data_IF_503038455984
#
_entry.id   IF_503038455984
#
_cell.length_a   1.000
_cell.length_b   1.000
_cell.length_c   1.000
_cell.angle_alpha   90.00
_cell.angle_beta   90.00
_cell.angle_gamma   90.00
#
_symmetry.space_group_name_H-M   'P 1'
#
loop_
_entity.id
_entity.type
_entity.pdbx_description
1 polymer ?
#
# COMPACT_ATOMS: atom_id res chain seq x y z
N UNK A 1 3.58 -4.06 -1.61
CA UNK A 1 2.85 -3.70 -0.71
C UNK A 1 1.51 -3.36 -2.05
N UNK A 2 1.94 -2.74 -2.98
CA UNK A 2 0.96 -2.43 -3.74
C UNK A 2 -0.57 -3.87 -4.24
N UNK A 3 0.38 -4.75 -5.02
CA UNK A 3 0.11 -6.44 -4.57
C UNK A 3 -0.68 -6.78 -3.70
N UNK A 4 -0.26 -6.33 -2.53
CA UNK A 4 -1.25 -6.93 -0.98
C UNK A 4 -2.35 -5.76 -1.15
N UNK A 5 -2.58 -4.70 -1.64
CA UNK A 5 -3.80 -3.81 -1.46
C UNK A 5 -4.91 -4.23 -2.79
N UNK A 6 -4.14 -4.37 -3.96
CA UNK A 6 -4.61 -5.38 -4.90
C UNK A 6 -5.59 -6.80 -4.65
N UNK A 7 -4.69 -7.49 -3.65
CA UNK A 7 -5.37 -9.01 -2.96
C UNK A 7 -6.63 -8.56 -2.65
N UNK A 8 -6.48 -6.63 -1.82
CA UNK A 8 -7.61 -6.72 -0.49
C UNK A 8 -8.67 -5.89 -1.16
N UNK A 9 -8.36 -5.45 -2.30
CA UNK A 9 -9.29 -5.03 -3.16
C UNK A 9 -10.22 -6.39 -3.84
N UNK A 10 -9.54 -7.53 -4.52
CA UNK A 10 -10.10 -8.33 -5.08
C UNK A 10 -10.82 -9.49 -4.60
N UNK A 11 -10.37 -9.89 -3.01
CA UNK A 11 -11.04 -9.91 -2.00
C UNK A 11 -12.46 -9.54 -1.78
N UNK A 12 -12.19 -8.04 -1.32
CA UNK A 12 -13.47 -7.31 -1.45
C UNK A 12 -14.51 -7.65 -2.36
N UNK A 13 -14.27 -7.23 -3.65
CA UNK A 13 -14.92 -7.66 -4.95
C UNK A 13 -15.62 -9.38 -4.72
N UNK A 14 -14.39 -9.80 -5.01
CA UNK A 14 -15.37 -11.36 -5.09
C UNK A 14 -16.31 -11.70 -4.22
N UNK A 15 -16.14 -10.86 -2.83
CA UNK A 15 -16.90 -11.66 -1.54
C UNK A 15 -18.41 -10.66 -2.09
N UNK A 16 -18.77 -9.76 -2.53
CA UNK A 16 -19.46 -8.55 -3.02
C UNK A 16 -20.35 -9.63 -3.72
N UNK A 17 -19.42 -10.47 -4.73
CA UNK A 17 -20.13 -11.00 -5.83
C UNK A 17 -20.79 -12.29 -5.51
N UNK A 18 -20.65 -12.49 -3.84
CA UNK A 18 -20.57 -13.89 -3.23
C UNK A 18 -20.05 -15.30 -3.86
N UNK A 19 -18.89 -14.35 -4.70
CA UNK A 19 -17.57 -15.99 -4.90
C UNK A 19 -16.79 -16.08 -3.90
N UNK A 20 -16.30 -17.51 -3.25
CA UNK A 20 -15.53 -17.45 -2.61
C UNK A 20 -14.44 -17.94 -3.03
N UNK A 21 -13.40 -17.23 -2.57
CA UNK A 21 -11.79 -17.64 -3.30
C UNK A 21 -10.56 -17.88 -2.34
N UNK A 22 -10.21 -19.05 -2.32
CA UNK A 22 -9.24 -19.94 -1.97
C UNK A 22 -7.55 -19.71 -2.10
N UNK A 23 -6.69 -19.69 -1.72
CA UNK A 23 -5.37 -19.96 -1.23
C UNK A 23 -4.91 -18.95 -1.66
N UNK A 24 -4.92 -17.11 -1.34
CA UNK A 24 -4.92 -16.29 -2.27
C UNK A 24 -3.01 -16.06 -1.51
N UNK A 25 -2.19 -16.52 -2.45
CA UNK A 25 -0.33 -16.06 -2.52
C UNK A 25 -0.77 -15.18 -3.47
N UNK A 26 1.18 -14.30 -3.11
CA UNK A 26 1.53 -13.07 -3.96
C UNK A 26 3.11 -14.18 -4.21
N UNK A 27 3.43 -14.59 -5.43
CA UNK A 27 4.81 -14.70 -5.78
C UNK A 27 5.22 -14.47 -6.89
N UNK A 28 6.18 -14.01 -7.47
CA UNK A 28 7.08 -13.24 -8.50
C UNK A 28 6.52 -12.26 -9.27
N UNK A 29 6.18 -11.03 -8.17
CA UNK A 29 4.87 -10.18 -8.62
C UNK A 29 3.50 -10.74 -8.98
N UNK A 30 3.18 -11.76 -9.02
CA UNK A 30 2.05 -12.12 -9.68
C UNK A 30 0.77 -12.37 -8.67
N UNK A 31 -0.05 -12.47 -8.18
CA UNK A 31 -1.16 -12.89 -7.77
C UNK A 31 -1.85 -14.81 -8.15
N UNK A 32 -1.88 -15.29 -7.35
CA UNK A 32 -2.34 -16.84 -7.33
C UNK A 32 -3.64 -16.86 -6.16
N UNK A 33 -4.88 -17.31 -6.93
CA UNK A 33 -5.80 -17.74 -6.06
C UNK A 33 -6.51 -19.05 -7.03
N UNK A 34 -7.36 -19.54 -6.05
CA UNK A 34 -8.15 -20.78 -6.59
C UNK A 34 -10.01 -20.50 -6.16
N UNK A 35 -10.71 -20.89 -7.16
CA UNK A 35 -12.03 -20.71 -6.88
C UNK A 35 -12.75 -22.12 -7.10
N UNK A 36 -13.66 -21.87 -6.82
CA UNK A 36 -14.77 -23.28 -7.24
C UNK A 36 -14.77 -23.53 -8.48
N UNK A 37 -14.79 -24.81 -9.23
CA UNK A 37 -15.34 -25.21 -10.56
C UNK A 37 -16.34 -24.59 -11.26
N UNK A 38 -17.28 -24.79 -10.48
CA UNK A 38 -18.42 -24.18 -10.87
C UNK A 38 -18.73 -22.91 -10.75
N UNK A 39 -17.77 -21.59 -10.11
CA UNK A 39 -17.62 -20.38 -10.61
C UNK A 39 -16.42 -19.85 -11.28
N UNK A 40 -16.05 -20.75 -11.98
CA UNK A 40 -14.58 -20.78 -12.83
C UNK A 40 -14.82 -19.65 -14.23
N UNK A 41 -16.11 -19.76 -14.87
CA UNK A 41 -16.81 -18.99 -16.08
C UNK A 41 -16.93 -17.22 -15.64
N UNK A 42 -17.49 -17.35 -13.98
CA UNK A 42 -18.50 -16.30 -13.70
C UNK A 42 -16.94 -15.56 -13.53
N UNK A 43 -16.04 -16.08 -12.76
CA UNK A 43 -14.72 -15.43 -12.33
C UNK A 43 -14.36 -15.09 -13.58
N UNK A 44 -14.14 -16.09 -14.88
CA UNK A 44 -13.47 -15.71 -16.20
C UNK A 44 -13.71 -14.06 -16.76
N UNK A 45 -15.38 -14.05 -16.80
CA UNK A 45 -16.03 -13.12 -17.36
C UNK A 45 -16.05 -12.04 -16.47
N UNK A 46 -15.99 -11.71 -15.05
CA UNK A 46 -15.88 -10.50 -14.45
C UNK A 46 -14.73 -10.02 -14.52
N UNK A 47 -13.20 -10.70 -14.52
CA UNK A 47 -12.22 -10.17 -14.29
C UNK A 47 -11.84 -9.94 -15.91
N UNK A 48 -12.54 -10.33 -17.12
CA UNK A 48 -12.64 -9.63 -18.52
C UNK A 48 -13.29 -8.86 -19.03
N UNK A 49 -14.30 -8.71 -17.57
CA UNK A 49 -15.44 -7.36 -18.31
C UNK A 49 -14.85 -6.22 -18.31
N UNK A 50 -14.62 -5.65 -19.57
CA UNK A 50 -14.49 -3.72 -19.29
C UNK A 50 -15.22 -2.90 -18.60
N UNK A 51 -16.15 -3.14 -18.14
CA UNK A 51 -17.14 -2.40 -17.48
C UNK A 51 -16.89 -2.78 -15.99
N UNK A 52 -15.97 -3.89 -15.73
CA UNK A 52 -15.81 -4.39 -14.18
C UNK A 52 -15.05 -3.54 -13.25
N UNK A 53 -15.70 -2.79 -11.90
CA UNK A 53 -15.29 -2.31 -11.19
C UNK A 53 -13.44 -2.26 -11.03
N UNK A 54 -13.07 -3.62 -11.29
CA UNK A 54 -11.70 -3.84 -11.25
C UNK A 54 -11.02 -3.88 -12.67
N UNK A 55 -11.43 -3.18 -13.16
CA UNK A 55 -11.10 -2.81 -14.50
C UNK A 55 -11.11 -0.80 -15.25
N UNK A 56 -11.01 -0.71 -13.74
CA UNK A 56 -11.05 1.16 -13.55
C UNK A 56 -11.01 1.95 -14.98
N UNK A 57 -9.59 1.43 -15.35
CA UNK A 57 -8.77 2.34 -16.59
C UNK A 57 -9.72 1.69 -17.85
N UNK A 58 -9.97 0.78 -18.49
CA UNK A 58 -10.16 0.13 -19.38
C UNK A 58 -10.81 1.19 -20.55
N UNK A 59 -11.90 1.78 -20.29
CA UNK A 59 -12.60 2.50 -21.00
C UNK A 59 -12.12 3.48 -21.75
N UNK A 60 -10.75 4.03 -20.54
CA UNK A 60 -9.68 5.36 -20.86
C UNK A 60 -9.05 4.70 -21.87
N UNK A 61 -8.47 3.44 -21.34
CA UNK A 61 -6.76 2.98 -22.44
C UNK A 61 -7.16 1.50 -22.49
N UNK A 62 -8.19 0.61 -22.83
CA UNK A 62 -8.26 -0.28 -23.77
C UNK A 62 -8.05 -1.42 -23.87
N UNK A 63 -6.84 -1.46 -22.33
CA UNK A 63 -6.10 -2.23 -21.69
C UNK A 63 -6.83 -2.64 -19.98
N UNK A 64 -6.58 -4.06 -20.03
CA UNK A 64 -6.78 -4.56 -18.61
C UNK A 64 -5.52 -4.08 -17.72
N UNK A 65 -5.44 -4.01 -16.26
CA UNK A 65 -4.38 -4.14 -15.35
C UNK A 65 -3.76 -5.09 -15.30
N UNK A 66 -4.38 -5.99 -15.10
CA UNK A 66 -3.65 -8.05 -15.49
C UNK A 66 -4.08 -8.80 -16.39
N UNK A 67 -2.72 -9.14 -17.02
CA UNK A 67 -2.91 -9.99 -17.97
C UNK A 67 -3.54 -11.77 -16.93
N UNK A 68 -4.74 -12.13 -17.67
CA UNK A 68 -4.89 -13.71 -16.83
C UNK A 68 -4.70 -14.96 -17.68
N UNK A 69 -3.72 -15.62 -16.72
CA UNK A 69 -3.89 -17.19 -16.74
C UNK A 69 -4.29 -18.12 -15.90
N UNK A 70 -5.11 -19.04 -16.58
CA UNK A 70 -6.10 -19.86 -15.40
C UNK A 70 -5.83 -21.08 -15.69
N UNK A 71 -5.28 -22.16 -14.75
CA UNK A 71 -5.17 -23.83 -15.32
C UNK A 71 -6.19 -24.38 -14.14
N UNK A 72 -7.02 -25.18 -14.74
CA UNK A 72 -8.56 -25.77 -14.10
C UNK A 72 -8.82 -24.71 -13.26
N UNK A 73 -9.17 -24.33 -12.25
CA UNK A 73 -9.64 -24.37 -10.93
C UNK A 73 -8.61 -22.48 -10.27
N UNK A 74 -7.23 -22.69 -10.80
CA UNK A 74 -6.26 -21.91 -10.23
C UNK A 74 -6.22 -20.66 -11.15
N UNK A 75 -6.13 -19.22 -10.60
CA UNK A 75 -6.05 -18.28 -11.31
C UNK A 75 -4.27 -17.77 -11.31
N UNK A 76 -3.91 -16.99 -11.83
CA UNK A 76 -2.69 -16.03 -12.18
C UNK A 76 -3.10 -15.09 -12.67
N UNK A 77 -3.10 -14.27 -11.82
CA UNK A 77 -2.81 -12.22 -12.06
C UNK A 77 -1.48 -11.96 -12.68
N UNK A 78 -0.87 -11.47 -13.08
CA UNK A 78 0.37 -10.90 -13.54
C UNK A 78 -0.42 -9.29 -13.92
N UNK A 79 0.49 -8.22 -13.89
CA UNK A 79 0.78 -7.03 -14.53
C UNK A 79 0.99 -6.97 -16.15
N UNK A 80 -0.28 -6.40 -16.82
CA UNK A 80 0.08 -6.28 -18.16
C UNK A 80 1.21 -5.40 -18.65
N UNK A 81 1.67 -4.99 -19.50
CA UNK A 81 2.97 -3.66 -19.76
C UNK A 81 1.99 -2.80 -19.51
N UNK A 82 0.75 -2.78 -19.61
CA UNK A 82 -0.29 -1.63 -19.20
C UNK A 82 -0.26 -1.12 -17.94
N UNK A 83 -0.77 -2.55 -17.01
CA UNK A 83 -0.67 -2.49 -15.93
C UNK A 83 0.75 -1.79 -14.74
N UNK A 84 1.87 -2.03 -15.82
CA UNK A 84 3.36 -1.52 -15.25
C UNK A 84 3.46 -0.60 -15.21
N UNK A 85 2.98 0.38 -16.33
CA UNK A 85 3.29 1.52 -16.47
C UNK A 85 1.87 2.23 -15.49
N UNK A 86 0.92 2.17 -14.93
CA UNK A 86 0.39 2.45 -14.45
C UNK A 86 0.89 2.65 -12.83
N UNK A 87 1.07 1.73 -12.40
CA UNK A 87 2.06 1.33 -11.15
C UNK A 87 2.87 1.90 -11.13
N UNK A 88 3.85 2.17 -12.21
CA UNK A 88 5.29 3.39 -12.32
C UNK A 88 4.71 4.58 -11.95
N UNK A 89 3.62 4.97 -12.91
CA UNK A 89 3.38 6.27 -12.90
C UNK A 89 2.73 6.43 -11.54
N UNK A 90 1.90 6.03 -10.46
CA UNK A 90 1.14 5.62 -9.56
C UNK A 90 1.95 6.04 -8.08
N UNK A 91 3.18 5.36 -8.32
CA UNK A 91 3.98 4.91 -7.50
C UNK A 91 5.12 6.35 -7.47
N UNK A 92 5.59 6.84 -8.93
CA UNK A 92 5.95 7.97 -8.88
C UNK A 92 5.21 9.45 -8.22
N UNK A 93 3.71 9.65 -8.47
CA UNK A 93 2.86 10.45 -8.21
C UNK A 93 3.09 10.73 -6.55
N UNK A 94 2.61 9.21 -5.58
CA UNK A 94 2.74 9.53 -4.66
C UNK A 94 4.06 9.44 -3.38
N UNK A 95 5.63 9.25 -4.65
CA UNK A 95 6.24 9.81 -4.26
C UNK A 95 6.95 11.25 -4.37
N UNK A 96 6.63 12.07 -5.03
CA UNK A 96 6.22 13.41 -5.20
C UNK A 96 5.59 14.00 -3.96
N UNK A 97 4.49 14.00 -3.74
CA UNK A 97 3.37 14.19 -2.79
C UNK A 97 4.24 13.80 -1.45
N UNK A 98 5.21 12.32 -1.20
CA UNK A 98 5.93 12.04 -0.12
C UNK A 98 7.04 13.43 -0.01
N UNK A 99 7.63 13.50 -1.24
CA UNK A 99 8.60 14.67 -1.19
C UNK A 99 8.32 16.05 -0.80
N UNK A 100 7.64 16.25 -1.48
CA UNK A 100 6.76 17.74 -1.10
C UNK A 100 6.48 18.07 0.23
N UNK A 101 6.06 17.06 0.99
CA UNK A 101 6.02 17.14 2.56
C UNK A 101 7.03 16.98 3.31
N UNK A 102 8.05 16.37 2.71
CA UNK A 102 9.05 16.55 3.61
C UNK A 102 10.23 17.41 3.05
N UNK A 103 9.78 18.25 2.39
CA UNK A 103 10.53 19.50 1.54
C UNK A 103 9.78 20.97 2.76
N UNK A 104 8.28 20.90 2.58
CA UNK A 104 7.68 21.61 3.26
C UNK A 104 7.74 21.75 4.59
N UNK A 105 8.56 20.50 5.22
CA UNK A 105 8.73 20.35 6.98
C UNK A 105 9.93 20.72 6.65
N UNK A 106 10.66 21.57 5.99
CA UNK A 106 12.24 22.08 6.04
C UNK A 106 11.86 23.80 6.28
N UNK A 107 10.31 24.02 5.70
CA UNK A 107 10.14 25.78 5.56
C UNK A 107 10.95 26.39 4.43
N UNK A 108 11.30 25.45 3.08
CA UNK A 108 12.03 26.16 1.92
C UNK A 108 10.81 26.84 1.38
N UNK A 109 11.23 27.85 1.23
CA UNK A 109 10.19 29.03 -0.23
C UNK A 109 10.26 28.57 -1.55
N UNK A 110 8.88 28.17 -1.78
CA UNK A 110 8.48 28.00 -3.59
C UNK A 110 9.69 26.50 -4.40
N UNK A 111 9.60 25.11 -2.92
CA UNK A 111 10.22 24.15 -4.08
C UNK A 111 9.32 23.80 -5.26
N UNK A 112 10.43 23.61 -6.06
CA UNK A 112 10.00 22.87 -7.83
C UNK A 112 10.39 21.62 -7.59
N UNK A 113 9.12 20.75 -7.57
CA UNK A 113 9.14 19.11 -7.49
C UNK A 113 8.74 18.72 -9.04
N UNK A 114 8.89 18.08 -10.19
CA UNK A 114 8.77 17.85 -10.87
C UNK A 114 9.03 16.30 -11.47
N UNK A 115 8.49 16.13 -11.91
CA UNK A 115 8.72 14.51 -12.79
C UNK A 115 10.00 14.38 -13.83
N UNK A 116 10.78 13.97 -14.03
CA UNK A 116 11.61 13.84 -15.20
C UNK A 116 11.82 12.47 -15.56
N UNK A 117 11.36 12.31 -16.90
CA UNK A 117 11.14 10.91 -17.17
C UNK A 117 9.94 10.03 -16.50
N UNK A 118 10.37 8.74 -16.47
CA UNK A 118 9.01 7.62 -15.91
C UNK A 118 9.83 7.16 -14.65
N UNK A 119 11.05 7.44 -14.57
CA UNK A 119 11.72 6.85 -12.86
C UNK A 119 12.35 8.49 -12.01
N UNK A 120 12.40 9.41 -12.48
CA UNK A 120 13.12 10.48 -11.67
C UNK A 120 12.05 11.24 -11.44
N UNK A 121 12.67 11.76 -10.11
CA UNK A 121 11.70 13.27 -9.39
C UNK A 121 13.00 14.40 -9.25
N UNK A 122 13.05 15.59 -9.97
CA UNK A 122 13.66 16.42 -9.98
C UNK A 122 13.36 17.20 -9.02
N UNK A 123 14.36 17.49 -7.97
CA UNK A 123 13.92 18.47 -6.68
C UNK A 123 14.67 19.68 -6.72
N UNK A 124 14.05 20.42 -6.87
CA UNK A 124 15.08 22.48 -6.50
C UNK A 124 14.93 23.14 -5.57
N UNK A 125 15.34 23.48 -4.76
CA UNK A 125 15.07 23.89 -3.23
C UNK A 125 15.89 25.06 -3.79
N UNK A 126 15.42 26.16 -3.97
CA UNK A 126 15.88 27.75 -4.31
C UNK A 126 16.27 28.00 -2.51
N UNK A 127 17.60 29.03 -2.15
CA UNK A 127 17.93 29.65 -0.76
C UNK A 127 18.43 28.28 0.44
N UNK A 128 19.24 27.11 -0.55
CA UNK A 128 19.35 25.88 0.43
C UNK A 128 21.02 25.60 0.19
N UNK A 129 21.76 26.04 0.93
CA UNK A 129 22.97 25.71 1.40
C UNK A 129 23.72 24.49 1.54
N UNK A 130 22.72 23.39 1.88
CA UNK A 130 23.21 22.05 2.57
C UNK A 130 22.26 21.15 1.70
N UNK A 131 23.27 20.52 0.29
CA UNK A 131 22.39 19.69 0.20
C UNK A 131 22.10 18.14 0.72
N UNK A 132 23.57 18.33 1.49
CA UNK A 132 23.43 17.32 2.64
C UNK A 132 22.39 16.70 3.30
N UNK A 133 22.30 17.72 3.92
CA UNK A 133 20.92 17.73 5.04
C UNK A 133 19.32 17.18 3.90
N UNK A 134 19.45 17.95 3.08
CA UNK A 134 18.22 17.40 1.86
C UNK A 134 18.09 15.78 1.72
N UNK A 135 19.57 15.44 1.53
CA UNK A 135 19.70 13.96 1.12
C UNK A 135 18.88 13.33 2.38
N UNK A 136 19.54 13.26 3.63
CA UNK A 136 19.27 12.74 4.59
C UNK A 136 18.08 12.83 5.12
N UNK A 137 16.98 13.80 4.93
CA UNK A 137 15.65 14.32 5.04
C UNK A 137 15.23 13.28 4.24
N UNK A 138 15.28 13.56 2.76
CA UNK A 138 14.94 12.62 1.91
C UNK A 138 14.80 11.04 1.81
N UNK A 139 15.59 10.46 2.07
CA UNK A 139 16.35 9.26 2.65
C UNK A 139 16.34 8.39 3.67
N UNK A 140 15.38 8.79 4.26
CA UNK A 140 14.88 8.65 5.48
C UNK A 140 13.44 7.81 5.26
N UNK A 141 13.54 6.13 5.42
CA UNK A 141 12.40 5.43 5.47
C UNK A 141 11.82 4.93 6.64
N UNK A 142 10.78 5.91 6.91
CA UNK A 142 10.08 5.07 8.06
C UNK A 142 8.87 4.57 7.31
N UNK A 143 8.69 3.24 8.02
CA UNK A 143 7.52 2.30 7.91
C UNK A 143 6.65 2.50 9.62
N UNK A 144 5.46 2.88 9.52
CA UNK A 144 4.89 2.88 10.43
C UNK A 144 3.65 2.34 10.27
N UNK A 145 3.93 1.20 11.32
CA UNK A 145 2.78 -0.01 11.66
C UNK A 145 2.47 0.31 12.63
N UNK A 146 0.95 -0.53 12.77
CA UNK A 146 0.00 -0.30 14.18
C UNK A 146 -0.16 -2.07 14.12
N UNK A 147 0.23 -2.86 15.26
CA UNK A 147 -0.40 -3.63 16.02
C UNK A 147 -0.38 -4.21 17.42
N UNK A 148 -1.56 -5.12 17.68
CA UNK A 148 -1.99 -5.44 18.72
C UNK A 148 -0.35 -5.84 19.38
N UNK A 149 -0.28 -5.47 21.21
CA UNK A 149 0.60 -6.15 21.72
C UNK A 149 -0.18 -7.40 22.09
N UNK A 150 0.60 -8.41 22.32
CA UNK A 150 0.17 -10.01 22.15
C UNK A 150 0.15 -10.36 23.61
N UNK A 151 -1.18 -10.43 24.54
CA UNK A 151 -0.61 -10.74 25.67
C UNK A 151 -0.25 -12.18 26.03
N UNK A 152 0.12 -12.68 27.47
CA UNK A 152 0.70 -13.82 27.69
C UNK A 152 0.29 -15.07 27.34
N UNK A 153 -1.22 -15.30 26.94
CA UNK A 153 -1.97 -16.35 26.41
C UNK A 153 -1.67 -16.38 25.05
N UNK A 154 -1.27 -15.66 24.14
CA UNK A 154 -1.29 -15.60 22.44
C UNK A 154 0.64 -16.15 21.95
N UNK A 155 1.12 -16.35 22.82
CA UNK A 155 2.63 -16.11 22.96
C UNK A 155 3.10 -17.47 21.31
N UNK A 156 2.37 -18.21 21.02
CA UNK A 156 3.00 -18.99 20.21
C UNK A 156 3.07 -19.34 18.95
N UNK A 157 1.86 -18.54 18.42
CA UNK A 157 1.88 -18.62 16.58
C UNK A 157 1.74 -17.12 16.40
N UNK A 158 2.27 -16.37 15.37
CA UNK A 158 2.10 -14.70 14.58
C UNK A 158 2.49 -14.22 15.26
N UNK A 159 3.22 -14.15 16.12
CA UNK A 159 3.75 -12.77 16.95
C UNK A 159 5.26 -12.70 16.89
N UNK A 160 6.16 -11.48 17.25
CA UNK A 160 7.39 -10.92 16.68
C UNK A 160 7.52 -10.57 18.25
N UNK A 161 9.18 -10.22 18.43
CA UNK A 161 9.37 -9.36 19.44
C UNK A 161 10.08 -7.87 18.90
N UNK A 162 9.54 -7.23 19.13
CA UNK A 162 9.90 -5.69 19.05
C UNK A 162 10.65 -4.77 20.09
N UNK A 163 12.05 -4.56 19.60
CA UNK A 163 12.46 -3.23 20.92
C UNK A 163 11.59 -2.50 20.83
N UNK A 164 11.85 -1.46 22.07
CA UNK A 164 11.21 -0.44 22.05
C UNK A 164 12.67 0.70 21.67
N UNK A 165 12.88 1.91 21.05
CA UNK A 165 13.71 2.63 20.86
C UNK A 165 14.32 2.80 21.57
N UNK A 166 14.40 3.28 22.88
CA UNK A 166 15.00 3.15 24.23
C UNK A 166 16.03 1.77 24.79
N UNK A 167 15.91 1.00 23.93
CA UNK A 167 16.81 -0.44 23.77
C UNK A 167 16.23 -1.37 25.50
N UNK A 168 15.81 -0.65 26.05
CA UNK A 168 15.75 -1.43 27.69
C UNK A 168 14.75 -2.26 27.87
N UNK A 169 13.85 -2.25 26.85
CA UNK A 169 12.07 -3.36 26.91
C UNK A 169 11.87 -3.62 25.79
N UNK A 170 11.57 -4.82 25.52
CA UNK A 170 10.51 -5.30 24.69
C UNK A 170 9.16 -5.20 24.93
N UNK A 171 8.56 -5.62 23.20
CA UNK A 171 7.03 -5.84 23.69
C UNK A 171 7.11 -7.02 22.49
N UNK A 172 6.15 -8.14 22.67
CA UNK A 172 5.45 -9.36 22.18
C UNK A 172 4.52 -8.55 21.13
N UNK A 173 4.14 -8.48 20.12
CA UNK A 173 3.15 -8.05 19.10
C UNK A 173 3.10 -8.51 17.96
N UNK A 174 1.54 -8.74 17.76
CA UNK A 174 0.68 -9.80 16.43
C UNK A 174 1.86 -9.35 14.92
N UNK A 175 2.06 -9.83 14.14
CA UNK A 175 2.57 -9.93 13.07
C UNK A 175 1.32 -9.48 12.09
N UNK A 176 0.17 -9.54 12.41
CA UNK A 176 -0.59 -8.84 11.63
C UNK A 176 -0.54 -7.36 11.80
N UNK A 177 -0.48 -6.77 10.97
CA UNK A 177 -0.32 -5.07 10.55
C UNK A 177 -2.12 -5.08 10.20
N UNK A 178 -2.25 -3.75 11.50
CA UNK A 178 -3.91 -3.79 11.60
C UNK A 178 -3.90 -2.25 10.80
N UNK A 179 -3.05 -1.32 10.63
CA UNK A 179 -2.97 -0.17 9.96
C UNK A 179 -1.47 -0.15 9.46
N UNK A 180 -1.15 0.20 8.59
CA UNK A 180 -0.22 1.10 8.02
C UNK A 180 -0.18 2.41 7.56
N UNK A 181 0.67 3.36 8.03
CA UNK A 181 1.01 4.65 7.46
C UNK A 181 0.85 4.58 6.01
N UNK A 182 0.82 4.16 4.82
CA UNK A 182 0.20 4.42 3.88
C UNK A 182 -1.21 4.22 3.76
N UNK A 183 -1.87 3.98 4.61
CA UNK A 183 -2.97 4.35 4.78
C UNK A 183 -3.74 5.82 5.86
N UNK A 184 -2.55 6.28 6.08
CA UNK A 184 -2.84 7.63 6.97
C UNK A 184 -2.92 8.91 5.91
N UNK A 185 -4.00 9.41 6.22
CA UNK A 185 -4.25 10.73 5.37
C UNK A 185 -3.66 11.84 6.52
N UNK A 186 -3.72 11.75 7.59
CA UNK A 186 -3.48 12.95 8.15
C UNK A 186 -3.34 12.60 9.81
N UNK A 187 -2.88 13.24 10.88
CA UNK A 187 -2.13 12.76 12.46
C UNK A 187 -2.51 14.26 12.93
N UNK A 188 -2.98 14.35 13.94
CA UNK A 188 -3.03 15.89 14.87
C UNK A 188 -3.35 15.30 16.17
N UNK A 189 -2.91 15.97 17.30
CA UNK A 189 -2.96 16.43 18.68
C UNK A 189 -5.03 16.75 18.76
N UNK A 190 -5.21 16.04 19.42
CA UNK A 190 -6.77 16.23 19.90
C UNK A 190 -7.02 15.89 21.02
N UNK A 191 -7.94 16.56 22.13
CA UNK A 191 -8.06 16.68 23.00
C UNK A 191 -9.16 15.34 23.55
N UNK A 192 -8.91 14.64 24.12
CA UNK A 192 -10.22 13.36 24.50
C UNK A 192 -10.65 14.30 25.95
N UNK A 193 -12.26 14.56 25.28
CA UNK A 193 -12.96 14.80 26.38
C UNK A 193 -13.37 14.24 27.86
N UNK A 194 -13.38 13.04 27.61
CA UNK A 194 -13.53 12.30 28.57
C UNK A 194 -12.19 11.83 30.20
N UNK A 195 -11.40 11.68 29.49
CA UNK A 195 -9.79 11.42 29.82
C UNK A 195 -8.98 12.73 30.12
N UNK A 196 -9.13 13.60 29.86
CA UNK A 196 -8.69 15.05 30.08
C UNK A 196 -7.22 15.07 29.16
N UNK A 197 -7.00 13.75 28.83
CA UNK A 197 -5.33 13.77 27.89
C UNK A 197 -5.67 14.25 26.46
N UNK A 198 -4.56 15.26 26.36
CA UNK A 198 -3.80 14.82 24.54
C UNK A 198 -3.54 13.20 24.00
N UNK A 199 -4.47 13.23 23.05
CA UNK A 199 -4.57 11.81 21.91
C UNK A 199 -4.04 12.42 20.97
N UNK A 200 -3.56 11.16 19.89
CA UNK A 200 -3.38 11.80 18.40
C UNK A 200 -4.49 11.05 17.86
N UNK A 201 -5.26 11.50 17.20
CA UNK A 201 -6.25 11.31 16.06
C UNK A 201 -5.97 11.25 14.71
N UNK A 202 -6.12 9.87 14.03
CA UNK A 202 -5.82 9.52 12.77
C UNK A 202 -6.92 9.44 11.63
N UNK A 203 -6.74 9.65 10.38
CA UNK A 203 -8.01 9.96 9.66
C UNK A 203 -7.24 9.23 8.31
#
# INVERSE_FOLDING_TARGET
QRLQSKVLELKKFFKDKNIKIRNFSIKNQSIFFDVNVMKKEEVLSLLDDDKSEINTYFQQFKSHEFDIENEDNSFKLTYSDYGLVLLKNSSLDQAIETVRRRVDEVGTNEPNILKRGNDRILVELPGLDDPGRIKSLLGKTANLTFQFVATNQEQSFGTELLQYESGDREAMVSKRIIISGDNLVDAKPTMNNQTNQTVVSFS
#
